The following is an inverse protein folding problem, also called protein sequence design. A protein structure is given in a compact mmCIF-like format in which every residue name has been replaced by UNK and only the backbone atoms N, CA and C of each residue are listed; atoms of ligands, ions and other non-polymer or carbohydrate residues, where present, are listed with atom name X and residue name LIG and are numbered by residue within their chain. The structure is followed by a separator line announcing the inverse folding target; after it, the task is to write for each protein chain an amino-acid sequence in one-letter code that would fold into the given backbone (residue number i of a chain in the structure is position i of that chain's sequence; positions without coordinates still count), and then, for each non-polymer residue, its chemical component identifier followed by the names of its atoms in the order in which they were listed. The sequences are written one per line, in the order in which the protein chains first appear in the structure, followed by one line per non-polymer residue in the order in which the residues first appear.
data_IF_590870390659
#
_entry.id   IF_590870390659
#
_cell.length_a   1.000
_cell.length_b   1.000
_cell.length_c   1.000
_cell.angle_alpha   90.00
_cell.angle_beta   90.00
_cell.angle_gamma   90.00
#
_symmetry.space_group_name_H-M   'P 1'
#
loop_
_entity.id
_entity.type
_entity.pdbx_description
1 polymer ?
#
# COMPACT_ATOMS: atom_id res chain seq x y z
N UNK A 1 -15.30 -19.24 13.06
CA UNK A 1 -16.27 -18.01 11.84
C UNK A 1 -15.40 -17.99 11.10
N UNK A 2 -15.95 -18.24 9.85
CA UNK A 2 -14.91 -17.05 8.43
C UNK A 2 -15.17 -16.18 8.66
N UNK A 3 -14.19 -15.30 8.13
CA UNK A 3 -14.67 -13.82 7.83
C UNK A 3 -15.43 -13.20 6.82
N UNK A 4 -16.68 -12.98 6.60
CA UNK A 4 -16.99 -12.97 5.06
C UNK A 4 -16.60 -11.67 4.93
N UNK A 5 -15.95 -11.76 3.49
CA UNK A 5 -15.67 -10.29 3.00
C UNK A 5 -16.64 -10.00 2.34
N UNK A 6 -17.04 -8.51 2.19
CA UNK A 6 -17.75 -7.38 1.89
C UNK A 6 -17.59 -7.65 0.15
N UNK A 7 -18.87 -7.31 -0.49
CA UNK A 7 -18.71 -7.34 -2.23
C UNK A 7 -17.37 -6.39 -2.49
N UNK A 8 -15.95 -6.87 -2.89
CA UNK A 8 -15.45 -5.93 -3.44
C UNK A 8 -15.62 -4.87 -4.39
N UNK A 9 -16.68 -5.22 -5.10
CA UNK A 9 -17.63 -4.31 -6.28
C UNK A 9 -17.99 -3.10 -5.29
N UNK A 10 -18.25 -2.90 -4.28
CA UNK A 10 -19.12 -1.98 -3.38
C UNK A 10 -18.08 -1.25 -2.42
N UNK A 11 -17.34 -2.34 -2.11
CA UNK A 11 -16.06 -1.98 -0.98
C UNK A 11 -14.99 -0.88 -1.60
N UNK A 12 -14.82 -1.89 -3.02
CA UNK A 12 -13.62 -1.03 -3.78
C UNK A 12 -12.29 -1.73 -3.30
N UNK A 13 -12.57 -2.50 -2.54
CA UNK A 13 -11.16 -3.50 -1.88
C UNK A 13 -11.32 -4.90 -2.50
N UNK A 14 -10.35 -5.27 -3.50
CA UNK A 14 -9.92 -6.43 -3.39
C UNK A 14 -8.43 -7.29 -3.63
N UNK A 15 -8.54 -8.13 -2.29
CA UNK A 15 -7.19 -8.58 -2.21
C UNK A 15 -7.25 -10.47 -2.48
N UNK A 16 -6.14 -11.23 -3.22
CA UNK A 16 -6.10 -11.89 -3.41
C UNK A 16 -5.75 -13.02 -2.59
N UNK A 17 -5.34 -12.66 -1.15
CA UNK A 17 -4.64 -12.98 -0.40
C UNK A 17 -5.82 -13.48 0.48
N UNK A 18 -6.49 -14.53 1.34
CA UNK A 18 -7.77 -14.38 1.55
C UNK A 18 -7.78 -13.70 3.13
N UNK A 19 -8.77 -13.30 3.96
CA UNK A 19 -9.05 -12.58 5.02
C UNK A 19 -8.76 -13.75 6.25
N UNK A 20 -7.31 -13.67 6.70
CA UNK A 20 -7.04 -14.38 7.69
C UNK A 20 -7.64 -14.14 9.04
N UNK A 21 -7.45 -12.55 9.64
CA UNK A 21 -8.28 -12.29 10.81
C UNK A 21 -8.81 -10.70 10.18
N UNK A 22 -9.83 -10.69 11.85
CA UNK A 22 -10.79 -9.58 11.90
C UNK A 22 -9.68 -8.49 12.53
N UNK A 23 -9.52 -7.25 11.70
CA UNK A 23 -9.28 -6.12 12.80
C UNK A 23 -9.68 -5.33 13.82
N UNK A 24 -8.54 -5.85 14.34
CA UNK A 24 -9.46 -5.19 16.28
C UNK A 24 -9.36 -3.92 16.03
N UNK A 25 -10.52 -3.46 17.14
CA UNK A 25 -10.79 -1.96 17.20
C UNK A 25 -9.92 -1.30 18.67
N UNK A 26 -9.79 -0.05 18.36
CA UNK A 26 -8.78 0.81 19.04
C UNK A 26 -9.16 1.97 19.62
N UNK A 27 -10.09 2.01 20.42
CA UNK A 27 -10.86 3.28 21.31
C UNK A 27 -9.65 3.95 21.77
N UNK A 28 -8.41 3.82 22.31
CA UNK A 28 -7.72 4.58 22.81
C UNK A 28 -6.90 4.99 22.29
N UNK A 29 -6.56 4.88 20.93
CA UNK A 29 -5.92 5.35 19.86
C UNK A 29 -6.21 6.41 19.27
N UNK A 30 -6.65 7.74 19.13
CA UNK A 30 -6.46 8.65 18.38
C UNK A 30 -5.48 8.61 17.17
N UNK A 31 -6.26 9.30 15.72
CA UNK A 31 -5.52 9.25 14.59
C UNK A 31 -4.58 10.37 15.05
N UNK A 32 -3.22 9.89 15.45
CA UNK A 32 -1.79 10.58 15.66
C UNK A 32 -1.27 10.40 14.00
N UNK A 33 -1.82 12.21 14.03
CA UNK A 33 -1.30 12.70 12.40
C UNK A 33 0.32 12.75 12.87
N UNK A 34 1.03 12.50 12.54
CA UNK A 34 2.46 12.38 12.19
C UNK A 34 3.14 13.47 12.38
N UNK A 35 3.13 14.60 13.05
CA UNK A 35 3.41 16.03 12.83
C UNK A 35 4.97 15.74 13.45
N UNK A 36 6.11 15.09 12.37
CA UNK A 36 7.30 15.32 12.28
C UNK A 36 7.47 16.12 10.49
N UNK A 37 7.02 16.66 10.18
CA UNK A 37 8.06 17.46 9.10
C UNK A 37 7.73 16.66 7.80
N UNK A 38 7.43 15.33 7.95
CA UNK A 38 7.20 14.02 6.51
C UNK A 38 6.25 14.69 5.95
N UNK A 39 5.54 15.97 5.83
CA UNK A 39 4.11 16.31 4.98
C UNK A 39 4.22 16.11 3.24
N UNK A 40 3.70 14.71 3.21
CA UNK A 40 3.23 14.16 1.81
C UNK A 40 2.41 15.82 1.49
N UNK A 41 2.61 16.20 0.72
CA UNK A 41 1.85 17.51 -0.08
C UNK A 41 0.77 17.34 -0.69
N UNK A 42 -0.29 16.65 0.42
CA UNK A 42 -1.54 16.02 -0.05
C UNK A 42 -2.56 17.13 -0.46
N UNK A 43 -1.72 18.38 -0.91
CA UNK A 43 -2.84 19.67 -1.26
C UNK A 43 -3.09 19.36 -2.51
N UNK A 44 -2.53 18.50 -3.65
CA UNK A 44 -2.17 18.48 -5.10
C UNK A 44 -2.82 17.79 -5.17
N UNK A 45 -4.08 16.77 -4.71
CA UNK A 45 -4.92 16.15 -4.57
C UNK A 45 -6.56 16.36 -4.48
N UNK A 46 -6.59 17.48 -3.96
CA UNK A 46 -7.75 18.23 -3.20
C UNK A 46 -8.01 19.19 -4.44
N UNK A 47 -7.82 19.70 -5.18
CA UNK A 47 -8.21 20.42 -6.53
C UNK A 47 -8.88 20.08 -7.52
N UNK A 48 -9.36 18.38 -7.95
CA UNK A 48 -9.85 18.05 -8.79
C UNK A 48 -10.94 16.98 -8.84
N UNK A 49 -11.85 17.00 -7.79
CA UNK A 49 -12.77 16.45 -7.41
C UNK A 49 -12.78 14.58 -8.15
N UNK A 50 -11.53 14.20 -7.70
CA UNK A 50 -11.04 12.85 -7.97
C UNK A 50 -11.01 11.84 -6.64
N UNK A 51 -11.38 10.23 -7.19
CA UNK A 51 -11.34 9.51 -5.50
C UNK A 51 -9.73 9.78 -4.96
N UNK A 52 -9.85 9.83 -3.76
CA UNK A 52 -8.92 9.63 -3.01
C UNK A 52 -7.34 8.69 -3.15
N UNK A 53 -7.55 8.09 -4.44
CA UNK A 53 -5.77 7.47 -4.96
C UNK A 53 -6.51 6.38 -5.17
N UNK A 54 -5.69 5.13 -5.10
CA UNK A 54 -5.43 4.46 -5.29
C UNK A 54 -4.34 3.36 -5.09
N UNK A 55 -4.67 2.45 -3.10
CA UNK A 55 -3.58 2.06 -3.37
C UNK A 55 -3.39 0.33 -3.86
N UNK A 56 -1.88 -0.32 -4.42
CA UNK A 56 -1.65 -1.28 -4.70
C UNK A 56 -1.04 -2.06 -3.45
N UNK A 57 -1.27 -3.29 -3.55
CA UNK A 57 -0.47 -3.83 -3.01
C UNK A 57 0.82 -4.88 -3.93
N UNK A 58 2.12 -5.16 -3.60
CA UNK A 58 2.61 -6.22 -4.91
C UNK A 58 3.38 -6.70 -4.05
N UNK A 59 4.25 -7.56 -4.54
CA UNK A 59 5.64 -7.92 -3.77
C UNK A 59 6.54 -7.72 -5.24
N UNK A 60 7.63 -7.84 -4.65
CA UNK A 60 9.25 -7.37 -5.60
C UNK A 60 9.11 -8.26 -6.43
N UNK A 61 8.55 -9.71 -7.11
CA UNK A 61 8.66 -10.03 -8.32
C UNK A 61 7.62 -9.21 -9.34
N UNK A 62 6.81 -8.18 -9.04
CA UNK A 62 5.85 -7.72 -10.03
C UNK A 62 4.11 -8.50 -9.81
N UNK A 63 4.29 -9.60 -8.89
CA UNK A 63 2.81 -10.15 -8.16
C UNK A 63 2.24 -9.11 -7.40
N UNK A 64 1.36 -8.63 -8.23
CA UNK A 64 -0.21 -7.92 -7.21
C UNK A 64 -0.93 -8.78 -6.47
N UNK A 65 -0.58 -8.18 -5.26
CA UNK A 65 -1.85 -8.74 -4.30
C UNK A 65 -3.14 -8.34 -3.91
N UNK A 66 -3.30 -7.60 -4.54
CA UNK A 66 -4.21 -6.57 -4.51
C UNK A 66 -4.80 -4.91 -4.90
N UNK A 67 -5.80 -4.60 -4.37
CA UNK A 67 -6.01 -3.21 -3.84
C UNK A 67 -6.82 -2.09 -3.32
N UNK A 68 -6.83 -1.14 -3.32
CA UNK A 68 -7.97 -0.81 -2.27
C UNK A 68 -8.26 0.89 -2.91
N UNK A 69 -9.38 1.12 -3.28
CA UNK A 69 -9.42 2.45 -3.71
C UNK A 69 -10.14 3.66 -1.92
N UNK A 70 -9.20 4.45 -2.25
CA UNK A 70 -8.91 5.38 -0.99
C UNK A 70 -10.41 6.14 -1.30
N UNK A 71 -11.23 6.27 -0.04
CA UNK A 71 -12.16 7.04 0.38
C UNK A 71 -11.58 8.24 1.10
N UNK A 72 -10.66 8.43 1.70
CA UNK A 72 -9.94 9.86 1.98
C UNK A 72 -8.89 9.56 1.41
N UNK A 73 -8.13 10.86 2.18
CA UNK A 73 -6.63 11.17 1.79
C UNK A 73 -5.73 9.89 2.90
N UNK A 74 -6.11 9.56 4.14
CA UNK A 74 -5.14 8.55 5.07
C UNK A 74 -5.20 7.20 4.34
N UNK A 75 -3.91 7.32 3.76
CA UNK A 75 -3.19 6.24 3.29
C UNK A 75 -2.74 4.89 4.56
N UNK A 76 -2.64 5.25 5.28
CA UNK A 76 -1.86 4.22 6.66
C UNK A 76 -2.69 3.66 7.28
N UNK A 77 -3.84 3.99 7.51
CA UNK A 77 -5.16 3.14 7.39
C UNK A 77 -5.19 1.98 6.70
N UNK A 78 -5.37 1.81 5.93
CA UNK A 78 -5.66 1.11 4.69
C UNK A 78 -4.58 0.13 4.28
N UNK A 79 -3.55 0.67 3.95
CA UNK A 79 -2.39 -0.43 4.54
C UNK A 79 -1.53 -1.25 5.39
N UNK A 80 -2.33 -0.55 6.55
CA UNK A 80 -2.09 -1.19 8.34
C UNK A 80 -3.32 -2.15 7.95
N UNK A 81 -4.69 -2.40 7.54
CA UNK A 81 -5.53 -3.16 7.81
C UNK A 81 -5.34 -3.91 6.67
N UNK A 82 -4.79 -4.11 5.71
CA UNK A 82 -3.86 -5.15 4.72
C UNK A 82 -3.22 -5.58 5.18
N UNK A 83 -2.05 -5.14 5.84
CA UNK A 83 -1.08 -5.70 6.42
C UNK A 83 -1.63 -7.01 7.94
N UNK A 84 -2.20 -6.24 8.38
CA UNK A 84 -2.90 -6.92 9.60
C UNK A 84 -3.99 -8.30 8.76
N UNK A 85 -4.67 -7.72 8.04
CA UNK A 85 -5.77 -8.51 8.28
C UNK A 85 -5.92 -9.35 7.14
N UNK A 86 -4.60 -9.32 6.01
CA UNK A 86 -4.14 -10.55 5.08
C UNK A 86 -2.82 -11.42 5.13
N UNK A 87 -2.28 -11.11 5.92
CA UNK A 87 -0.76 -11.62 6.18
C UNK A 87 -0.89 -12.99 7.74
N UNK A 88 -0.90 -13.90 7.42
CA UNK A 88 -0.10 -14.64 8.65
C UNK A 88 0.49 -14.23 10.07
N UNK A 89 1.60 -13.97 9.24
CA UNK A 89 2.59 -13.38 9.97
C UNK A 89 3.04 -11.65 8.98
N UNK A 90 3.49 -11.06 9.62
CA UNK A 90 3.72 -9.48 9.02
C UNK A 90 4.96 -9.81 8.09
N UNK A 91 4.97 -8.89 7.16
CA UNK A 91 6.23 -8.90 6.11
C UNK A 91 7.39 -8.68 6.90
N UNK A 92 8.66 -9.20 6.43
CA UNK A 92 9.51 -8.81 7.27
C UNK A 92 10.16 -7.83 6.55
N UNK A 93 9.62 -6.65 5.70
CA UNK A 93 9.94 -5.58 4.95
C UNK A 93 8.75 -4.68 4.24
N UNK A 94 8.05 -3.59 4.38
CA UNK A 94 7.25 -2.80 3.77
C UNK A 94 7.36 -2.17 3.34
N UNK A 95 8.02 -1.44 1.84
CA UNK A 95 8.65 -0.44 1.19
C UNK A 95 7.21 0.42 0.82
N UNK A 96 7.34 1.33 1.44
CA UNK A 96 5.96 2.48 1.22
C UNK A 96 6.15 4.30 0.95
N UNK A 97 5.94 4.86 0.48
CA UNK A 97 6.64 6.23 0.87
C UNK A 97 6.47 6.89 1.78
N UNK A 98 5.42 6.51 2.44
CA UNK A 98 5.09 7.12 3.70
C UNK A 98 5.38 5.87 5.16
N UNK A 99 6.17 5.53 4.71
CA UNK A 99 6.58 4.30 5.79
C UNK A 99 7.03 4.71 7.20
N UNK A 100 7.42 5.92 7.31
CA UNK A 100 7.94 6.71 8.53
C UNK A 100 7.09 6.54 9.16
N UNK A 101 5.77 7.15 8.93
CA UNK A 101 4.52 7.41 9.29
C UNK A 101 3.77 5.98 9.70
N UNK A 102 3.61 5.32 8.48
CA UNK A 102 3.03 4.10 9.09
C UNK A 102 3.58 2.93 9.69
N UNK A 103 4.97 2.92 10.32
CA UNK A 103 5.68 2.55 11.43
C UNK A 103 4.99 3.08 12.63
N UNK A 104 5.17 4.00 12.93
CA UNK A 104 4.89 4.52 14.23
C UNK A 104 2.94 4.29 14.10
N UNK A 105 2.54 4.13 12.95
CA UNK A 105 0.85 3.78 13.15
C UNK A 105 1.01 2.41 13.69
N UNK A 106 1.55 1.24 13.13
CA UNK A 106 1.78 -0.18 13.22
C UNK A 106 1.89 -0.14 14.51
N UNK A 107 3.21 0.04 14.85
CA UNK A 107 3.43 0.09 16.41
C UNK A 107 2.55 0.30 17.06
N UNK A 108 2.04 1.76 16.99
CA UNK A 108 1.12 1.87 18.19
C UNK A 108 -0.31 0.86 18.30
N UNK A 109 -0.45 0.64 17.36
CA UNK A 109 -1.77 -0.11 17.51
C UNK A 109 -1.34 -2.27 17.59
N UNK A 110 -0.09 -2.80 16.98
CA UNK A 110 -0.03 -4.03 16.61
C UNK A 110 1.50 -4.58 17.08
N UNK A 111 2.51 -4.07 18.19
CA UNK A 111 3.64 -3.96 18.50
C UNK A 111 3.75 -5.34 18.19
N UNK A 112 3.25 -6.74 18.52
CA UNK A 112 3.28 -7.61 18.86
C UNK A 112 3.64 -8.12 17.36
N UNK A 113 2.68 -7.76 16.73
CA UNK A 113 2.49 -8.50 15.01
C UNK A 113 3.74 -7.81 13.82
N UNK A 114 4.28 -6.76 14.11
CA UNK A 114 4.83 -5.73 13.70
C UNK A 114 6.31 -5.92 14.08
N UNK A 115 6.77 -6.85 15.07
CA UNK A 115 7.88 -6.71 16.27
C UNK A 115 9.11 -6.95 14.61
N UNK A 116 8.87 -7.80 13.91
CA UNK A 116 9.88 -8.25 12.77
C UNK A 116 9.64 -7.74 11.73
N UNK A 117 9.38 -6.46 11.70
CA UNK A 117 8.87 -5.68 10.37
C UNK A 117 9.70 -4.52 10.06
N UNK A 118 10.65 -4.35 9.27
CA UNK A 118 11.55 -3.30 9.02
C UNK A 118 10.31 -2.24 8.04
N UNK A 119 10.25 -0.93 8.02
CA UNK A 119 9.13 -0.37 7.41
C UNK A 119 10.65 0.85 6.41
N UNK A 120 10.14 0.83 5.19
CA UNK A 120 11.36 1.32 4.07
C UNK A 120 10.38 2.43 3.55
N UNK A 121 11.20 3.93 3.26
CA UNK A 121 10.68 4.57 2.59
C UNK A 121 11.12 4.59 1.18
N UNK A 122 9.81 4.30 0.10
CA UNK A 122 10.23 4.24 -1.04
C UNK A 122 11.82 5.07 -1.58
N UNK A 123 12.78 4.54 -2.71
CA UNK A 123 13.80 5.06 -2.38
C UNK A 123 13.77 6.41 -3.49
N UNK A 124 12.81 6.08 -4.57
CA UNK A 124 12.16 7.52 -5.41
C UNK A 124 11.87 8.55 -4.64
N UNK A 125 10.65 8.46 -3.06
CA UNK A 125 10.63 9.26 -2.57
C UNK A 125 11.41 9.92 -1.37
N UNK A 126 12.43 9.23 -0.86
CA UNK A 126 13.29 9.86 -0.22
C UNK A 126 13.92 11.01 0.22
N UNK A 127 13.79 11.38 -1.20
CA UNK A 127 14.08 12.74 -0.77
C UNK A 127 13.21 14.04 -0.37
N UNK A 128 11.46 13.17 -0.58
CA UNK A 128 10.54 14.56 0.57
C UNK A 128 10.60 14.21 2.19
N UNK A 129 11.87 13.13 2.32
CA UNK A 129 11.53 12.49 3.96
C UNK A 129 12.95 12.94 4.78
N UNK A 130 13.53 14.46 4.49
CA UNK A 130 14.79 15.25 4.89
C UNK A 130 14.63 14.89 6.64
N UNK A 131 13.66 15.23 7.17
CA UNK A 131 13.48 15.30 8.61
C UNK A 131 13.56 13.95 8.88
N UNK A 132 12.66 13.02 8.75
CA UNK A 132 13.06 11.21 8.56
C UNK A 132 14.46 10.58 9.20
N UNK A 133 14.40 9.77 9.78
CA UNK A 133 15.85 9.27 10.39
C UNK A 133 16.24 8.18 9.23
N UNK A 134 17.42 8.22 9.58
CA UNK A 134 18.42 7.42 8.00
C UNK A 134 17.51 6.27 8.03
N UNK A 135 17.41 5.61 9.38
CA UNK A 135 16.76 3.84 9.86
C UNK A 135 15.35 3.35 9.17
N UNK A 136 14.25 4.66 8.85
CA UNK A 136 13.83 4.78 7.67
C UNK A 136 13.63 4.73 6.21
N UNK A 137 15.45 4.87 5.86
CA UNK A 137 15.61 5.04 4.48
C UNK A 137 16.19 3.49 3.96
N UNK A 138 15.74 2.99 2.65
CA UNK A 138 16.21 2.01 2.31
C UNK A 138 17.99 2.39 1.68
N UNK A 139 18.42 3.41 1.98
CA UNK A 139 19.76 3.46 1.24
C UNK A 139 20.41 3.10 2.67
N UNK A 140 20.06 3.28 4.22
CA UNK A 140 20.69 2.07 4.86
C UNK A 140 20.91 0.89 5.09
N UNK A 141 20.37 0.58 4.19
CA UNK A 141 20.25 -1.19 4.35
C UNK A 141 20.70 -1.98 2.98
N UNK A 142 21.62 -1.23 2.04
CA UNK A 142 21.75 -1.57 0.95
C UNK A 142 22.33 -2.94 0.64
N UNK A 143 23.04 -2.68 2.58
CA UNK A 143 24.02 -4.40 2.47
C UNK A 143 23.29 -5.45 2.51
N UNK A 144 22.35 -5.29 2.98
CA UNK A 144 21.16 -6.40 3.11
C UNK A 144 20.67 -6.79 1.93
N UNK A 145 21.26 -8.10 1.67
CA UNK A 145 20.81 -8.50 0.41
C UNK A 145 19.39 -8.62 0.01
N UNK A 146 18.52 -8.95 0.28
CA UNK A 146 16.98 -8.79 0.25
C UNK A 146 16.28 -7.69 -0.05
N UNK A 147 16.75 -6.01 0.60
CA UNK A 147 17.02 -5.24 0.31
C UNK A 147 17.26 -4.40 -1.06
N UNK A 148 18.64 -4.92 -0.77
CA UNK A 148 19.33 -4.22 -1.89
C UNK A 148 18.94 -4.90 -3.29
N UNK A 149 18.66 -6.00 -2.91
CA UNK A 149 18.21 -6.63 -4.69
C UNK A 149 16.84 -6.42 -4.89
N UNK A 150 16.27 -5.85 -3.84
CA UNK A 150 14.83 -5.71 -4.23
C UNK A 150 14.43 -4.07 -5.55
N UNK A 151 13.48 -4.48 -6.62
CA UNK A 151 14.06 -3.34 -6.87
C UNK A 151 12.58 -2.76 -6.67
N UNK A 152 12.84 -1.00 -6.12
CA UNK A 152 12.20 -0.22 -5.96
C UNK A 152 11.66 0.67 -7.24
N UNK A 153 11.96 0.35 -8.43
CA UNK A 153 11.19 1.26 -9.67
C UNK A 153 9.54 0.09 -9.70
N UNK A 154 9.83 -0.74 -9.50
CA UNK A 154 8.82 -1.79 -9.40
C UNK A 154 7.48 -1.11 -8.84
N UNK A 155 7.13 0.05 -8.30
CA UNK A 155 6.17 0.57 -7.37
C UNK A 155 5.82 2.07 -8.62
N UNK A 156 6.92 2.35 -9.05
CA UNK A 156 6.59 3.70 -10.55
C UNK A 156 6.36 3.05 -11.63
N UNK A 157 6.94 1.75 -11.87
CA UNK A 157 6.34 0.96 -13.27
C UNK A 157 4.64 0.56 -13.35
N UNK A 158 4.58 0.19 -11.85
CA UNK A 158 2.61 -0.19 -11.62
C UNK A 158 1.97 1.18 -11.70
N UNK A 159 2.88 2.22 -11.24
CA UNK A 159 2.05 3.57 -10.95
C UNK A 159 2.12 4.35 -13.07
N UNK A 160 2.95 4.04 -13.43
CA UNK A 160 2.66 4.66 -15.02
C UNK A 160 1.96 3.62 -15.64
N UNK A 161 1.88 2.09 -14.97
CA UNK A 161 0.63 1.56 -15.73
C UNK A 161 -0.96 2.14 -15.25
N UNK A 162 -1.24 2.33 -14.08
CA UNK A 162 -2.42 2.85 -13.85
C UNK A 162 -2.62 4.23 -14.19
N UNK A 163 -1.59 5.26 -14.41
CA UNK A 163 -1.61 6.17 -14.98
C UNK A 163 -2.40 6.45 -15.95
N UNK A 164 -2.17 5.30 -16.79
CA UNK A 164 -3.11 5.27 -18.43
C UNK A 164 -4.46 4.69 -18.09
N UNK A 165 -4.54 3.96 -17.38
CA UNK A 165 -5.74 3.92 -17.15
C UNK A 165 -6.94 4.86 -16.37
N UNK A 166 -6.03 5.56 -15.37
CA UNK A 166 -6.60 7.56 -14.68
C UNK A 166 -7.87 7.59 -15.62
N UNK A 167 -7.54 7.85 -17.40
CA UNK A 167 -8.03 8.61 -18.02
C UNK A 167 -9.48 8.07 -18.13
N UNK A 168 -9.55 6.64 -18.59
CA UNK A 168 -10.85 5.48 -18.55
C UNK A 168 -11.83 5.79 -16.88
N UNK A 169 -10.86 6.01 -16.10
CA UNK A 169 -11.36 5.26 -14.37
C UNK A 169 -12.31 6.78 -14.15
N UNK A 170 -11.72 8.00 -14.96
CA UNK A 170 -12.27 9.19 -14.83
C UNK A 170 -13.66 9.67 -15.31
N UNK A 171 -14.02 9.24 -16.45
CA UNK A 171 -15.24 8.85 -17.06
C UNK A 171 -15.70 7.79 -16.89
N UNK A 172 -15.53 6.58 -16.06
CA UNK A 172 -16.44 5.39 -15.34
C UNK A 172 -17.27 5.94 -14.44
N UNK A 173 -18.68 5.03 -13.85
CA UNK A 173 -18.71 4.89 -12.96
C UNK A 173 -17.73 4.31 -11.99
N UNK A 174 -18.01 4.02 -10.44
CA UNK A 174 -17.07 3.88 -9.03
C UNK A 174 -17.09 1.78 -9.49
N UNK A 175 -17.95 1.60 -9.49
CA UNK A 175 -18.17 -0.23 -9.71
C UNK A 175 -17.39 -0.82 -10.92
N UNK A 176 -17.62 0.13 -12.26
CA UNK A 176 -16.69 -0.37 -13.71
C UNK A 176 -14.88 -0.06 -13.64
N UNK A 177 -15.21 1.49 -12.64
CA UNK A 177 -13.40 1.67 -12.58
C UNK A 177 -12.90 -0.08 -11.62
N UNK A 178 -14.09 -0.07 -10.68
CA UNK A 178 -13.00 -1.33 -9.58
C UNK A 178 -13.27 -2.57 -10.49
N UNK A 179 -13.91 -3.12 -11.63
CA UNK A 179 -13.71 -4.31 -12.05
C UNK A 179 -12.90 -3.69 -13.03
N UNK A 180 -12.51 -2.84 -13.85
CA UNK A 180 -11.67 -2.38 -14.68
C UNK A 180 -10.10 -2.64 -14.69
N UNK A 181 -10.11 -1.57 -12.97
CA UNK A 181 -8.66 -2.20 -12.51
C UNK A 181 -8.39 -3.92 -11.51
N UNK A 182 -9.49 -4.09 -11.71
CA UNK A 182 -9.63 -5.65 -11.63
C UNK A 182 -8.45 -6.70 -12.35
N UNK A 183 -9.35 -6.39 -13.77
CA UNK A 183 -9.34 -6.79 -14.85
C UNK A 183 -7.62 -6.61 -15.26
N UNK A 184 -7.27 -5.40 -15.23
CA UNK A 184 -5.81 -5.04 -15.74
C UNK A 184 -4.90 -5.69 -14.46
N UNK A 185 -4.88 -6.22 -13.25
CA UNK A 185 -4.56 -6.75 -12.23
C UNK A 185 -3.85 -8.13 -12.44
N UNK A 186 -5.42 -8.77 -12.69
CA UNK A 186 -5.62 -9.94 -13.09
C UNK A 186 -4.68 -10.65 -14.49
N UNK A 187 -4.88 -9.19 -15.56
CA UNK A 187 -3.73 -9.83 -16.95
C UNK A 187 -2.41 -9.48 -16.53
N UNK A 188 -2.17 -8.43 -15.94
CA UNK A 188 -0.49 -7.88 -15.27
C UNK A 188 -0.12 -9.03 -14.62
N UNK A 189 -0.99 -9.76 -13.53
CA UNK A 189 -0.18 -10.76 -12.94
C UNK A 189 -0.43 -12.16 -13.91
N UNK A 190 -1.34 -12.66 -14.77
CA UNK A 190 -1.05 -13.63 -15.45
C UNK A 190 -0.21 -13.58 -16.62
N UNK A 191 0.64 -11.91 -17.27
CA UNK A 191 1.72 -11.77 -18.26
C UNK A 191 2.92 -12.04 -17.00
N UNK A 192 2.94 -12.15 -16.30
CA UNK A 192 4.53 -12.27 -15.11
C UNK A 192 4.69 -13.35 -14.92
N UNK A 193 3.71 -14.34 -14.77
CA UNK A 193 3.18 -15.83 -14.48
C UNK A 193 4.15 -16.37 -16.08
N UNK A 194 3.37 -16.01 -17.35
CA UNK A 194 4.15 -16.55 -18.54
C UNK A 194 5.55 -16.18 -18.56
N UNK A 195 6.25 -15.45 -17.54
CA UNK A 195 7.75 -14.84 -17.99
C UNK A 195 8.55 -16.71 -16.90
N UNK A 196 7.69 -17.37 -16.23
CA UNK A 196 8.63 -18.02 -15.03
C UNK A 196 8.29 -19.18 -15.49
N UNK A 197 7.22 -19.25 -16.56
CA UNK A 197 7.04 -20.88 -17.46
C UNK A 197 8.51 -20.68 -18.50
#
# INVERSE_FOLDING_TARGET
MACEEPDWRKSGCRYFLPLVRNRPNYPNLNEVVAGDGCSKFYSQYGTSGLTGGILIMCCPHRFFYGFHFFNSYEGRNDVFSVLLTRFQKAPRVVIYDFACGLASYCFAREPVFFKDTLFLVDKFHASNHKACTASSKMSAYLKDRAIGETNSNVAEHLNSGLRKLNTSISGMAEDRSISLLDTYICMSNRLELKKLC
#
